data_IF_762509484116
#
_entry.id   IF_762509484116
#
_cell.length_a   1.000
_cell.length_b   1.000
_cell.length_c   1.000
_cell.angle_alpha   90.00
_cell.angle_beta   90.00
_cell.angle_gamma   90.00
#
_symmetry.space_group_name_H-M   'P 1'
#
loop_
_entity.id
_entity.type
_entity.pdbx_description
1 polymer ?
#
# COMPACT_ATOMS: atom_id res chain seq x y z
N UNK A 1 16.76 -13.28 14.95
CA UNK A 1 15.36 -14.04 14.83
C UNK A 1 15.96 -15.97 14.90
N UNK A 2 15.47 -16.56 15.66
CA UNK A 2 15.67 -18.34 15.80
C UNK A 2 14.40 -18.53 15.16
N UNK A 3 15.03 -19.20 13.50
CA UNK A 3 14.13 -20.17 12.69
C UNK A 3 13.33 -20.60 13.44
N UNK A 4 14.13 -21.61 14.38
CA UNK A 4 14.03 -23.46 14.69
C UNK A 4 12.80 -23.43 15.76
N UNK A 5 12.23 -22.23 16.48
CA UNK A 5 12.16 -22.47 17.47
C UNK A 5 10.32 -22.23 16.81
N UNK A 6 9.55 -22.81 18.10
CA UNK A 6 7.63 -22.86 17.86
C UNK A 6 7.22 -21.50 18.43
N UNK A 7 6.20 -20.54 17.11
CA UNK A 7 6.06 -19.59 17.57
C UNK A 7 4.42 -19.32 17.61
N UNK A 8 4.03 -18.47 18.41
CA UNK A 8 2.16 -18.64 18.82
C UNK A 8 1.50 -16.49 18.98
N UNK A 9 0.59 -16.75 18.02
CA UNK A 9 -0.04 -15.61 18.63
C UNK A 9 -1.62 -15.53 18.07
N UNK A 10 -2.55 -14.54 18.44
CA UNK A 10 -3.45 -14.36 17.63
C UNK A 10 -3.45 -14.00 16.50
N UNK A 11 -4.21 -14.35 15.62
CA UNK A 11 -4.55 -14.09 14.25
C UNK A 11 -5.73 -13.19 14.07
N UNK A 12 -6.35 -13.12 14.65
CA UNK A 12 -7.83 -11.95 14.83
C UNK A 12 -7.80 -10.74 15.17
N UNK A 13 -7.99 -9.57 15.21
CA UNK A 13 -8.05 -8.41 15.54
C UNK A 13 -8.42 -8.69 17.22
N UNK A 14 -7.54 -7.77 18.00
CA UNK A 14 -8.21 -7.66 19.31
C UNK A 14 -9.32 -7.00 19.38
N UNK A 15 -10.23 -7.52 20.69
CA UNK A 15 -11.75 -7.16 20.89
C UNK A 15 -12.26 -8.72 21.23
N UNK A 16 -13.79 -8.00 21.83
CA UNK A 16 -14.77 -9.20 21.98
C UNK A 16 -15.09 -9.26 20.76
N UNK A 17 -15.35 -11.20 20.79
CA UNK A 17 -16.05 -11.18 18.93
C UNK A 17 -16.58 -13.15 19.70
N UNK A 18 -17.44 -13.31 18.43
CA UNK A 18 -17.97 -14.46 18.76
C UNK A 18 -16.69 -15.93 18.80
N UNK A 19 -16.02 -15.15 17.84
CA UNK A 19 -14.58 -16.21 17.55
C UNK A 19 -13.38 -15.78 17.86
N UNK A 20 -12.23 -16.29 17.90
CA UNK A 20 -10.83 -15.64 18.03
C UNK A 20 -10.09 -16.97 17.29
N UNK A 21 -8.58 -16.50 16.50
CA UNK A 21 -8.06 -17.85 16.29
C UNK A 21 -6.33 -17.23 16.39
N UNK A 22 -6.05 -18.49 17.68
CA UNK A 22 -4.73 -18.24 17.49
C UNK A 22 -3.96 -19.31 16.73
N UNK A 23 -2.74 -18.82 16.06
CA UNK A 23 -1.94 -19.56 15.19
C UNK A 23 -0.37 -19.50 15.93
N UNK A 24 -0.45 -20.78 15.87
CA UNK A 24 1.06 -21.84 16.43
C UNK A 24 1.79 -22.28 14.94
N UNK A 25 2.98 -21.94 14.62
CA UNK A 25 3.58 -22.26 13.63
C UNK A 25 5.21 -22.82 14.20
N UNK A 26 5.85 -23.73 13.29
CA UNK A 26 7.24 -24.24 13.94
C UNK A 26 7.04 -25.99 13.79
N UNK A 27 8.16 -26.29 14.52
CA UNK A 27 8.50 -27.92 14.40
C UNK A 27 7.70 -28.89 15.23
N UNK A 28 7.61 -27.95 16.21
CA UNK A 28 6.76 -29.37 17.26
C UNK A 28 5.33 -27.99 17.65
N UNK A 29 4.94 -27.46 16.95
CA UNK A 29 3.55 -27.16 16.35
C UNK A 29 2.78 -28.00 16.95
N UNK A 30 2.33 -28.87 16.54
CA UNK A 30 1.31 -30.05 16.76
C UNK A 30 1.86 -30.87 17.54
N UNK A 31 2.45 -30.81 18.58
CA UNK A 31 3.29 -31.69 19.86
C UNK A 31 2.45 -31.32 20.65
N UNK A 32 2.86 -29.65 20.45
CA UNK A 32 2.62 -28.44 21.80
C UNK A 32 1.21 -28.51 21.86
N UNK A 33 0.42 -28.27 20.78
CA UNK A 33 -1.10 -28.82 20.78
C UNK A 33 -1.71 -29.48 21.30
N UNK A 34 -1.37 -30.65 20.98
CA UNK A 34 -1.70 -32.23 20.81
C UNK A 34 -1.69 -31.98 22.62
N UNK A 35 -0.74 -31.68 23.52
CA UNK A 35 -0.62 -31.71 24.92
C UNK A 35 -2.19 -31.31 25.96
N UNK A 36 -2.10 -30.19 24.87
CA UNK A 36 -3.67 -29.50 25.53
C UNK A 36 -4.90 -30.28 24.62
N UNK A 37 -4.79 -31.16 24.15
CA UNK A 37 -6.51 -31.62 23.31
C UNK A 37 -6.55 -32.91 23.55
N UNK A 38 -7.16 -33.09 24.75
CA UNK A 38 -7.42 -34.91 24.81
C UNK A 38 -8.36 -35.56 24.01
N UNK A 39 -9.22 -34.78 22.84
CA UNK A 39 -10.08 -35.46 22.31
C UNK A 39 -9.57 -35.87 21.17
N UNK A 40 -8.54 -35.18 20.53
CA UNK A 40 -7.81 -36.69 19.62
C UNK A 40 -6.53 -36.47 19.40
N UNK A 41 -5.93 -37.38 19.06
CA UNK A 41 -4.62 -37.50 18.34
C UNK A 41 -3.96 -36.58 17.89
N UNK A 42 -3.59 -35.59 17.53
CA UNK A 42 -3.50 -34.82 16.40
C UNK A 42 -1.91 -34.65 16.07
N UNK A 43 -0.78 -36.16 15.71
CA UNK A 43 0.02 -35.92 14.98
C UNK A 43 -0.50 -37.39 13.99
N UNK A 44 -1.57 -38.00 14.44
CA UNK A 44 -1.99 -38.66 13.47
C UNK A 44 -3.05 -38.53 12.38
N UNK A 45 -3.86 -37.56 12.54
CA UNK A 45 -4.87 -36.77 11.57
C UNK A 45 -3.91 -36.51 10.10
N UNK A 46 -4.83 -36.28 9.28
CA UNK A 46 -4.53 -35.63 8.08
C UNK A 46 -3.88 -34.26 8.05
N UNK A 47 -3.77 -33.33 7.22
CA UNK A 47 -3.40 -31.95 6.92
C UNK A 47 -4.59 -31.91 6.62
N UNK A 48 -5.27 -29.95 6.63
CA UNK A 48 -6.15 -29.81 6.32
C UNK A 48 -7.90 -30.28 6.87
N UNK A 49 -7.48 -31.05 8.19
CA UNK A 49 -8.77 -31.03 8.51
C UNK A 49 -9.14 -30.44 9.53
N UNK A 50 -10.20 -30.81 9.97
CA UNK A 50 -10.76 -29.94 11.73
C UNK A 50 -11.17 -30.72 12.21
N UNK A 51 -10.89 -30.48 14.23
CA UNK A 51 -11.29 -31.27 14.92
C UNK A 51 -11.68 -30.48 16.01
N UNK A 52 -12.93 -31.10 16.17
CA UNK A 52 -14.12 -30.48 17.45
C UNK A 52 -13.40 -30.85 18.68
N UNK A 53 -13.46 -30.48 20.22
CA UNK A 53 -12.72 -30.90 20.95
C UNK A 53 -12.37 -29.70 22.27
N UNK A 54 -12.27 -30.36 23.45
CA UNK A 54 -11.95 -29.38 24.42
C UNK A 54 -10.21 -29.20 24.47
N UNK A 55 -9.90 -27.86 24.87
CA UNK A 55 -8.74 -27.37 25.11
C UNK A 55 -8.36 -27.54 27.10
N UNK A 56 -7.49 -28.28 27.22
CA UNK A 56 -7.24 -28.41 28.81
C UNK A 56 -6.21 -28.33 29.44
N UNK A 57 -6.17 -27.63 30.36
CA UNK A 57 -5.10 -27.71 31.12
C UNK A 57 -5.11 -27.44 32.68
N UNK A 58 -3.97 -28.27 33.31
CA UNK A 58 -4.77 -28.37 34.75
C UNK A 58 -5.65 -29.25 35.39
N UNK A 59 -6.17 -30.39 34.29
CA UNK A 59 -7.56 -31.17 34.59
C UNK A 59 -9.04 -29.61 34.02
N UNK A 60 -8.64 -28.87 33.87
CA UNK A 60 -9.27 -27.55 34.00
C UNK A 60 -9.78 -27.38 31.84
N UNK A 61 -11.03 -27.41 31.87
CA UNK A 61 -11.50 -26.92 30.42
C UNK A 61 -11.42 -25.60 30.45
N UNK A 62 -10.11 -25.06 29.31
CA UNK A 62 -10.38 -23.68 29.09
C UNK A 62 -11.35 -23.24 28.32
N UNK A 63 -11.24 -23.93 27.23
CA UNK A 63 -12.47 -23.99 26.09
C UNK A 63 -13.17 -25.32 25.17
N UNK A 64 -14.01 -24.96 24.51
CA UNK A 64 -14.59 -25.44 23.46
C UNK A 64 -13.93 -24.96 22.06
N UNK A 65 -13.01 -25.77 21.28
CA UNK A 65 -12.69 -25.30 20.23
C UNK A 65 -12.61 -26.26 18.93
N UNK A 66 -12.74 -25.61 17.92
CA UNK A 66 -11.84 -25.86 16.34
C UNK A 66 -10.61 -25.91 16.33
N UNK A 67 -9.68 -27.07 15.85
CA UNK A 67 -8.60 -26.97 15.59
C UNK A 67 -8.32 -27.41 14.16
N UNK A 68 -7.83 -26.48 13.31
CA UNK A 68 -7.26 -26.88 12.07
C UNK A 68 -5.67 -27.46 11.99
N UNK A 69 -5.75 -28.25 10.97
CA UNK A 69 -3.97 -28.90 11.28
C UNK A 69 -3.43 -28.53 9.92
N UNK A 70 -2.76 -27.92 9.42
CA UNK A 70 -1.81 -27.75 8.28
C UNK A 70 0.06 -28.36 8.04
N UNK A 71 0.12 -29.57 7.87
CA UNK A 71 1.15 -30.38 7.79
C UNK A 71 2.20 -29.88 6.57
N UNK A 72 3.61 -29.23 7.31
CA UNK A 72 4.46 -29.14 5.99
C UNK A 72 4.96 -30.16 4.64
N UNK A 73 4.90 -29.39 3.65
CA UNK A 73 5.28 -27.77 3.06
C UNK A 73 3.87 -27.27 2.78
N UNK A 74 2.81 -27.81 3.52
CA UNK A 74 0.99 -27.45 2.89
C UNK A 74 0.48 -26.47 3.57
N UNK A 75 1.30 -25.19 4.29
CA UNK A 75 0.71 -24.22 5.15
C UNK A 75 1.25 -22.85 4.68
N UNK A 76 0.72 -21.96 5.59
CA UNK A 76 1.18 -20.59 5.20
C UNK A 76 2.65 -20.32 5.04
N UNK A 77 3.49 -20.88 6.29
CA UNK A 77 4.84 -20.63 6.53
C UNK A 77 5.44 -22.07 5.72
N UNK A 78 4.44 -22.74 5.10
CA UNK A 78 5.56 -23.82 4.78
C UNK A 78 5.89 -24.79 5.88
N UNK A 79 5.80 -24.48 7.18
CA UNK A 79 6.07 -25.26 8.52
C UNK A 79 4.99 -26.01 9.00
N UNK A 80 5.25 -26.45 9.86
CA UNK A 80 3.32 -27.23 10.65
C UNK A 80 3.05 -25.99 11.17
N UNK A 81 1.84 -25.90 10.58
CA UNK A 81 0.95 -25.23 11.12
C UNK A 81 -0.33 -25.54 12.14
N UNK A 82 -0.25 -24.91 13.18
CA UNK A 82 -1.96 -25.57 13.71
C UNK A 82 -2.89 -24.25 14.30
N UNK A 83 -4.34 -24.00 13.88
CA UNK A 83 -4.92 -22.87 14.32
C UNK A 83 -6.04 -23.13 14.85
N UNK A 84 -6.08 -22.53 16.44
CA UNK A 84 -6.97 -23.00 17.25
C UNK A 84 -7.92 -22.16 17.66
N UNK A 85 -9.42 -21.78 16.72
CA UNK A 85 -10.50 -21.72 16.75
C UNK A 85 -11.31 -21.76 18.36
N UNK A 86 -10.99 -20.61 18.83
CA UNK A 86 -11.50 -20.45 20.62
C UNK A 86 -12.96 -19.20 20.57
N UNK A 87 -13.93 -19.30 21.36
CA UNK A 87 -14.68 -18.25 22.05
C UNK A 87 -13.47 -16.78 21.60
N UNK A 88 -14.13 -16.23 21.18
CA UNK A 88 -13.69 -14.31 20.97
C UNK A 88 -13.34 -13.62 22.55
N UNK A 89 -12.80 -14.38 23.62
CA UNK A 89 -12.82 -13.81 25.18
C UNK A 89 -11.16 -13.62 25.09
N UNK A 90 -11.02 -12.15 25.77
CA UNK A 90 -9.82 -12.20 25.79
C UNK A 90 -8.88 -13.03 27.02
N UNK A 91 -10.11 -13.35 27.82
CA UNK A 91 -9.62 -14.10 29.03
C UNK A 91 -8.91 -15.95 28.58
N UNK A 92 -9.84 -16.07 27.43
CA UNK A 92 -10.26 -17.39 27.28
C UNK A 92 -8.50 -17.56 26.59
N UNK A 93 -8.29 -16.51 25.04
CA UNK A 93 -7.24 -16.04 24.23
C UNK A 93 -6.47 -15.92 24.90
N UNK A 94 -5.94 -15.33 26.25
CA UNK A 94 -4.70 -15.32 27.07
C UNK A 94 -4.28 -16.84 27.57
N UNK A 95 -5.06 -16.97 28.11
CA UNK A 95 -5.27 -18.97 28.80
C UNK A 95 -4.77 -20.10 27.58
N UNK A 96 -5.08 -19.93 26.61
CA UNK A 96 -4.41 -20.65 25.67
C UNK A 96 -2.55 -20.52 25.75
N UNK A 97 -2.87 -19.08 25.27
CA UNK A 97 -1.63 -18.53 24.66
C UNK A 97 -0.20 -18.82 26.08
N UNK A 98 -0.71 -18.75 26.81
CA UNK A 98 0.18 -18.94 28.37
C UNK A 98 0.51 -20.40 28.05
N UNK A 99 -0.73 -21.29 28.45
CA UNK A 99 -0.50 -22.77 28.08
C UNK A 99 0.36 -23.19 27.08
N UNK A 100 0.18 -22.59 25.88
CA UNK A 100 1.39 -22.93 24.49
C UNK A 100 2.52 -22.68 24.95
N UNK A 101 3.03 -21.30 25.53
CA UNK A 101 4.32 -21.12 25.87
C UNK A 101 4.94 -21.61 27.29
N UNK A 102 4.19 -22.14 28.33
CA UNK A 102 4.44 -23.05 29.27
C UNK A 102 5.22 -24.76 28.48
N UNK A 103 4.52 -24.60 27.25
CA UNK A 103 5.01 -25.96 26.85
C UNK A 103 6.45 -25.71 25.82
N UNK A 104 6.29 -24.53 25.75
CA UNK A 104 7.52 -24.43 24.44
C UNK A 104 7.38 -23.47 23.58
N UNK A 105 6.35 -23.13 23.40
CA UNK A 105 6.14 -22.24 21.93
C UNK A 105 6.56 -20.61 22.74
N UNK A 106 7.04 -19.80 21.41
CA UNK A 106 7.70 -18.52 22.41
C UNK A 106 6.39 -17.37 21.61
N UNK A 107 6.21 -16.17 21.77
CA UNK A 107 5.14 -15.42 21.36
C UNK A 107 6.09 -14.68 20.24
N UNK A 108 5.23 -15.05 18.83
CA UNK A 108 5.84 -14.60 17.70
C UNK A 108 6.07 -13.05 17.61
N UNK A 109 7.05 -12.44 17.08
CA UNK A 109 7.43 -11.50 16.74
C UNK A 109 6.10 -10.58 15.44
N UNK A 110 6.41 -9.49 15.36
CA UNK A 110 5.63 -8.47 14.67
C UNK A 110 6.36 -8.88 12.68
N UNK A 111 4.91 -9.50 12.24
CA UNK A 111 4.98 -10.29 10.84
C UNK A 111 6.08 -11.44 10.34
N UNK A 112 6.32 -12.16 11.80
CA UNK A 112 7.11 -13.16 11.76
C UNK A 112 6.19 -14.38 10.90
N UNK A 113 5.22 -14.49 10.75
CA UNK A 113 5.08 -15.71 10.07
C UNK A 113 4.82 -15.30 8.54
N UNK A 114 4.82 -14.40 8.19
CA UNK A 114 4.97 -13.61 6.53
C UNK A 114 6.42 -13.80 6.40
N UNK A 115 7.36 -13.26 7.18
CA UNK A 115 8.94 -13.72 6.88
C UNK A 115 9.27 -14.97 7.02
N UNK A 116 8.70 -15.84 8.08
CA UNK A 116 8.91 -17.28 7.63
C UNK A 116 8.36 -17.97 6.70
N UNK A 117 7.73 -17.25 6.27
CA UNK A 117 6.58 -18.17 4.41
C UNK A 117 7.88 -17.30 3.59
N UNK A 118 8.48 -16.23 3.92
CA UNK A 118 9.50 -15.71 3.06
C UNK A 118 10.61 -16.61 2.71
N UNK A 119 11.01 -16.90 3.83
CA UNK A 119 12.66 -17.61 4.25
C UNK A 119 12.46 -19.05 3.65
N UNK A 120 11.37 -19.63 3.62
CA UNK A 120 10.96 -20.88 3.54
C UNK A 120 10.81 -20.67 1.46
N UNK A 121 10.50 -19.68 0.95
CA UNK A 121 10.60 -19.71 -0.18
C UNK A 121 8.89 -19.79 -1.07
N UNK A 122 8.07 -19.43 0.25
CA UNK A 122 6.51 -19.73 -0.34
C UNK A 122 6.02 -18.02 -0.76
N UNK A 123 6.66 -17.13 -0.16
CA UNK A 123 6.28 -15.91 -1.00
C UNK A 123 7.97 -15.15 -1.40
N UNK A 124 7.94 -14.30 -2.42
CA UNK A 124 8.82 -13.36 -2.43
C UNK A 124 8.79 -12.25 -1.36
N UNK A 125 9.68 -11.16 -1.12
CA UNK A 125 9.75 -10.15 -0.63
C UNK A 125 8.77 -9.30 -1.04
N UNK A 126 7.99 -9.03 -2.13
CA UNK A 126 7.53 -7.80 -2.97
C UNK A 126 5.79 -8.66 -2.79
N UNK A 127 5.57 -9.73 -2.55
CA UNK A 127 4.93 -10.46 -2.31
C UNK A 127 4.09 -10.52 -0.90
N UNK A 128 5.05 -10.97 0.48
CA UNK A 128 4.97 -10.43 1.64
C UNK A 128 4.12 -8.70 1.88
N UNK A 129 5.02 -7.74 1.00
CA UNK A 129 4.52 -6.86 1.27
C UNK A 129 3.36 -6.74 0.58
N UNK A 130 2.79 -6.94 0.16
CA UNK A 130 1.31 -6.93 -0.93
C UNK A 130 0.75 -7.43 0.27
N UNK A 131 1.33 -8.51 1.55
CA UNK A 131 0.45 -8.95 2.59
C UNK A 131 -0.18 -7.82 3.40
N UNK A 132 0.09 -7.06 3.86
CA UNK A 132 0.21 -5.77 4.40
C UNK A 132 -0.88 -5.00 3.66
N UNK A 133 -0.56 -4.76 2.41
CA UNK A 133 -1.43 -3.66 1.55
C UNK A 133 -2.60 -4.14 1.25
N UNK A 134 -2.75 -5.51 1.06
CA UNK A 134 -4.32 -6.20 1.32
C UNK A 134 -5.17 -6.05 2.54
N UNK A 135 -4.25 -5.72 3.38
CA UNK A 135 -5.00 -5.60 4.83
C UNK A 135 -5.17 -4.28 5.18
N UNK A 136 -4.79 -3.65 5.31
CA UNK A 136 -4.61 -2.12 5.45
C UNK A 136 -5.19 -1.48 4.17
N UNK A 137 -5.31 -1.51 2.57
CA UNK A 137 -6.09 -1.38 1.71
C UNK A 137 -7.65 -1.30 2.19
N UNK A 138 -7.69 0.37 2.05
CA UNK A 138 -9.37 0.75 2.33
C UNK A 138 -9.76 1.12 0.75
N UNK A 139 -9.04 1.01 -0.24
CA UNK A 139 -9.87 0.99 -1.60
C UNK A 139 -10.14 0.17 -2.68
N UNK A 140 -11.37 0.17 -3.52
CA UNK A 140 -11.31 -1.02 -4.38
C UNK A 140 -9.82 -1.25 -5.09
N UNK A 141 -9.41 0.07 -5.55
CA UNK A 141 -8.19 -0.10 -6.63
C UNK A 141 -7.11 -1.08 -5.91
N UNK A 142 -6.85 -0.52 -4.70
CA UNK A 142 -5.57 -0.85 -3.41
C UNK A 142 -5.75 -2.17 -3.57
N UNK A 143 -6.88 -3.02 -3.20
CA UNK A 143 -6.95 -4.28 -3.14
C UNK A 143 -6.75 -4.88 -4.19
N UNK A 144 -7.41 -4.67 -5.44
CA UNK A 144 -7.26 -5.21 -6.57
C UNK A 144 -5.52 -5.09 -7.21
N UNK A 145 -5.23 -4.18 -6.57
CA UNK A 145 -3.08 -3.92 -6.90
C UNK A 145 -2.79 -4.77 -5.75
N UNK A 146 -3.18 -5.25 -4.66
CA UNK A 146 -2.36 -6.38 -3.67
C UNK A 146 -2.81 -7.62 -4.28
N UNK A 147 -3.72 -7.82 -4.11
CA UNK A 147 -4.42 -9.31 -4.85
C UNK A 147 -3.29 -9.55 -6.10
N UNK A 148 -3.07 -8.85 -7.14
CA UNK A 148 -2.15 -9.02 -8.33
C UNK A 148 -0.69 -9.22 -7.92
N UNK A 149 -0.15 -8.37 -7.01
CA UNK A 149 1.18 -8.67 -6.42
C UNK A 149 1.16 -9.41 -5.81
N UNK A 150 -0.02 -10.40 -4.92
CA UNK A 150 0.21 -11.35 -4.03
C UNK A 150 -0.05 -12.84 -4.99
N UNK A 151 -0.39 -12.19 -5.83
CA UNK A 151 -0.55 -13.59 -7.36
C UNK A 151 1.01 -13.78 -8.11
N UNK A 152 2.13 -12.32 -7.50
CA UNK A 152 3.21 -12.76 -8.05
C UNK A 152 3.43 -11.86 -9.47
N UNK A 153 2.31 -11.18 -10.08
CA UNK A 153 2.36 -11.11 -11.42
C UNK A 153 3.56 -9.50 -11.64
N UNK A 154 4.07 -8.91 -9.90
CA UNK A 154 5.15 -8.15 -10.26
C UNK A 154 6.53 -8.81 -10.18
N UNK A 155 6.41 -9.72 -9.27
CA UNK A 155 7.53 -10.43 -8.75
C UNK A 155 8.27 -11.42 -10.41
N UNK A 156 7.27 -11.95 -11.16
CA UNK A 156 7.57 -12.82 -12.08
C UNK A 156 7.88 -12.10 -13.27
N UNK A 157 7.79 -10.56 -13.70
CA UNK A 157 7.89 -9.95 -14.79
C UNK A 157 9.97 -9.10 -14.09
N UNK A 158 9.69 -9.17 -13.18
CA UNK A 158 11.27 -9.19 -12.16
C UNK A 158 11.70 -10.13 -12.83
N UNK A 159 11.36 -11.17 -11.97
CA UNK A 159 12.59 -12.57 -12.22
C UNK A 159 12.45 -12.45 -13.33
N UNK A 160 11.86 -12.46 -14.51
CA UNK A 160 12.13 -13.04 -16.04
C UNK A 160 13.17 -11.72 -16.67
N UNK A 161 12.86 -10.86 -16.24
CA UNK A 161 14.02 -9.66 -16.64
C UNK A 161 15.51 -9.68 -16.49
N UNK A 162 15.11 -10.36 -15.42
CA UNK A 162 16.41 -10.74 -14.44
C UNK A 162 17.07 -12.38 -15.26
N UNK A 163 16.35 -13.10 -15.28
CA UNK A 163 16.63 -14.60 -15.79
C UNK A 163 17.44 -14.10 -17.16
N UNK A 164 16.58 -12.92 -18.08
CA UNK A 164 17.17 -12.85 -19.43
C UNK A 164 18.38 -12.25 -19.19
N UNK A 165 18.59 -11.59 -18.28
CA UNK A 165 20.27 -10.43 -18.30
C UNK A 165 20.83 -11.17 -17.61
N UNK A 166 21.03 -12.54 -16.51
CA UNK A 166 22.09 -13.76 -16.19
C UNK A 166 22.31 -14.26 -17.61
N UNK A 167 21.27 -14.67 -18.16
CA UNK A 167 21.58 -15.56 -19.48
C UNK A 167 22.53 -14.80 -20.67
N UNK A 168 22.49 -13.67 -21.01
CA UNK A 168 23.21 -12.64 -21.98
C UNK A 168 24.31 -12.28 -20.75
N UNK A 169 24.37 -11.76 -19.53
CA UNK A 169 25.62 -12.00 -18.27
C UNK A 169 26.59 -13.04 -18.68
N UNK A 170 26.33 -14.35 -18.41
CA UNK A 170 27.28 -15.36 -18.55
C UNK A 170 27.89 -15.48 -19.95
N UNK A 171 27.00 -14.82 -20.91
CA UNK A 171 28.14 -15.40 -22.44
C UNK A 171 29.08 -14.26 -22.16
N UNK A 172 29.29 -12.86 -21.77
CA UNK A 172 29.54 -11.83 -21.38
C UNK A 172 31.25 -12.64 -20.99
N UNK A 173 30.50 -12.91 -19.58
CA UNK A 173 31.84 -13.97 -18.62
C UNK A 173 32.90 -14.49 -19.04
N UNK A 174 31.88 -15.51 -20.04
CA UNK A 174 32.38 -16.10 -21.68
C UNK A 174 33.65 -15.80 -22.18
N UNK A 175 32.83 -15.04 -23.08
CA UNK A 175 33.79 -13.86 -23.83
C UNK A 175 35.02 -13.26 -22.77
N UNK A 176 34.86 -12.59 -21.65
CA UNK A 176 35.74 -12.54 -21.04
C UNK A 176 37.16 -13.53 -21.04
N UNK A 177 36.91 -14.90 -20.26
CA UNK A 177 37.54 -16.02 -20.17
C UNK A 177 38.19 -16.25 -21.35
N UNK A 178 37.57 -16.12 -22.83
CA UNK A 178 38.59 -16.24 -23.37
C UNK A 178 38.93 -14.91 -24.78
N UNK A 179 39.10 -14.34 -24.25
CA UNK A 179 39.64 -12.97 -24.61
C UNK A 179 40.71 -13.46 -25.65
N UNK A 180 41.91 -14.27 -25.36
CA UNK A 180 42.79 -14.48 -26.21
C UNK A 180 42.76 -15.09 -27.57
N UNK A 181 41.24 -15.61 -27.66
CA UNK A 181 40.58 -16.74 -28.61
C UNK A 181 40.10 -15.76 -30.39
N UNK A 182 39.72 -14.43 -29.78
CA UNK A 182 39.41 -13.58 -30.81
C UNK A 182 37.36 -14.06 -30.78
N UNK A 183 36.77 -14.63 -30.00
CA UNK A 183 35.70 -15.16 -29.98
C UNK A 183 34.65 -14.25 -29.44
N UNK A 184 33.60 -13.97 -30.07
CA UNK A 184 32.09 -13.02 -29.88
C UNK A 184 31.22 -14.05 -29.37
N UNK A 185 30.92 -14.18 -28.25
CA UNK A 185 29.93 -15.15 -27.34
C UNK A 185 28.74 -14.21 -27.06
N UNK A 186 28.34 -12.95 -26.59
CA UNK A 186 27.75 -12.23 -26.37
C UNK A 186 27.36 -11.27 -27.94
N UNK A 187 25.65 -11.65 -28.19
CA UNK A 187 25.18 -11.13 -28.97
C UNK A 187 24.60 -9.21 -28.54
N UNK A 188 25.33 -8.50 -28.86
CA UNK A 188 25.15 -7.22 -28.47
C UNK A 188 23.55 -6.20 -28.54
N UNK A 189 23.49 -6.50 -30.17
CA UNK A 189 22.20 -6.03 -30.14
C UNK A 189 20.72 -6.27 -29.32
N UNK A 190 20.63 -8.43 -28.98
CA UNK A 190 19.83 -8.67 -28.23
C UNK A 190 19.82 -8.38 -26.18
N UNK A 191 21.19 -7.74 -26.20
CA UNK A 191 21.46 -7.13 -24.97
C UNK A 191 21.10 -5.45 -25.18
N UNK A 192 21.11 -4.67 -26.12
CA UNK A 192 20.78 -3.42 -26.43
C UNK A 192 19.11 -3.70 -25.78
N UNK A 193 18.03 -4.45 -26.69
CA UNK A 193 17.28 -4.64 -26.45
C UNK A 193 16.34 -4.86 -25.37
N UNK A 194 17.08 -5.72 -24.51
CA UNK A 194 16.69 -6.22 -23.09
C UNK A 194 17.32 -5.01 -22.02
N UNK A 195 17.87 -4.43 -22.21
CA UNK A 195 18.34 -3.47 -21.62
C UNK A 195 17.37 -2.09 -21.45
N UNK A 196 17.09 -1.94 -22.87
CA UNK A 196 15.81 -0.82 -23.40
C UNK A 196 14.29 -1.64 -22.85
N UNK A 197 14.10 -2.80 -22.47
CA UNK A 197 12.83 -3.30 -21.94
C UNK A 197 13.28 -2.79 -20.51
N UNK A 198 14.60 -3.46 -20.19
CA UNK A 198 14.34 -2.75 -18.55
C UNK A 198 14.09 -1.56 -18.13
N UNK A 199 14.95 -0.40 -18.83
CA UNK A 199 14.58 0.90 -18.53
C UNK A 199 13.38 1.55 -19.33
N UNK A 200 12.65 1.11 -19.76
CA UNK A 200 11.32 1.42 -20.23
C UNK A 200 10.32 1.08 -18.79
N UNK A 201 10.84 -0.76 -18.54
CA UNK A 201 9.60 -0.78 -17.53
C UNK A 201 9.97 -0.19 -16.13
N UNK A 202 11.39 0.35 -16.01
CA UNK A 202 11.21 0.79 -14.92
C UNK A 202 10.98 2.63 -14.49
N UNK A 203 11.55 3.14 -15.78
CA UNK A 203 10.32 4.68 -16.27
C UNK A 203 9.05 4.85 -16.09
N UNK A 204 8.44 3.60 -16.30
CA UNK A 204 6.74 3.14 -16.04
C UNK A 204 6.11 3.56 -14.79
N UNK A 205 7.28 2.61 -13.95
CA UNK A 205 6.97 2.46 -12.37
C UNK A 205 7.00 3.75 -11.58
N UNK A 206 8.48 3.85 -12.25
CA UNK A 206 9.04 5.43 -11.34
C UNK A 206 8.33 6.57 -11.61
N UNK A 207 7.59 7.00 -12.49
CA UNK A 207 6.57 8.08 -13.26
C UNK A 207 5.51 7.96 -12.55
N UNK A 208 4.92 6.51 -12.15
CA UNK A 208 3.99 6.02 -11.72
C UNK A 208 3.13 6.12 -10.01
N UNK A 209 4.99 6.13 -9.74
CA UNK A 209 5.23 6.27 -8.05
C UNK A 209 4.95 7.39 -7.35
N UNK A 210 4.40 8.01 -8.09
CA UNK A 210 4.33 9.70 -7.42
C UNK A 210 2.56 9.97 -7.23
N UNK A 211 2.10 9.36 -8.52
CA UNK A 211 0.68 9.08 -8.38
C UNK A 211 0.21 7.82 -7.87
N UNK A 212 0.57 6.74 -7.36
CA UNK A 212 0.24 5.49 -6.83
C UNK A 212 0.33 5.79 -5.35
N UNK A 213 1.08 6.47 -4.25
CA UNK A 213 0.97 6.84 -3.12
C UNK A 213 -0.36 7.51 -2.71
N UNK A 214 -0.70 8.67 -3.64
CA UNK A 214 -1.85 8.86 -3.25
C UNK A 214 -3.02 7.78 -3.38
N UNK A 215 -2.92 6.68 -4.05
CA UNK A 215 -4.34 5.69 -3.92
C UNK A 215 -3.84 4.94 -2.75
N UNK A 216 -3.04 4.35 -2.31
CA UNK A 216 -2.67 3.98 -0.95
C UNK A 216 -3.25 4.46 0.53
N UNK A 217 -2.70 5.78 0.93
CA UNK A 217 -2.88 6.69 1.38
C UNK A 217 -4.03 7.68 1.48
N UNK A 218 -5.02 7.33 0.27
CA UNK A 218 -6.19 8.43 0.03
C UNK A 218 -5.45 9.73 -0.51
N UNK A 219 -6.53 9.80 -1.78
CA UNK A 219 -6.04 11.19 -2.46
C UNK A 219 -6.51 12.27 -1.17
N UNK A 220 -5.73 12.86 -1.21
CA UNK A 220 -5.25 14.49 -0.54
C UNK A 220 -5.95 15.89 -1.19
N UNK A 221 -7.24 16.33 -0.99
CA UNK A 221 -7.82 16.92 -1.40
C UNK A 221 -8.11 18.33 -0.41
N UNK A 222 -7.41 19.21 -0.86
CA UNK A 222 -7.68 20.39 -0.42
C UNK A 222 -9.00 21.40 -0.32
N UNK A 223 -9.44 21.63 0.82
CA UNK A 223 -10.56 22.77 0.17
C UNK A 223 -10.53 24.19 0.89
N UNK A 224 -10.19 25.27 -0.25
CA UNK A 224 -9.37 26.29 -0.49
C UNK A 224 -11.01 27.65 -0.66
N UNK A 225 -10.78 28.86 -0.05
CA UNK A 225 -11.45 29.76 -0.65
C UNK A 225 -11.59 31.23 0.80
N UNK A 226 -12.47 32.19 0.41
CA UNK A 226 -12.38 33.43 1.42
C UNK A 226 -13.27 32.79 2.32
N UNK A 227 -13.53 33.05 3.37
CA UNK A 227 -14.51 32.76 4.84
C UNK A 227 -15.94 32.82 4.58
N UNK A 228 -16.52 31.91 4.85
CA UNK A 228 -17.87 31.89 4.50
C UNK A 228 -18.46 31.74 2.78
N UNK A 229 -17.42 31.33 2.24
CA UNK A 229 -17.80 30.98 0.85
C UNK A 229 -18.65 29.47 0.70
N UNK A 230 -18.87 28.62 1.95
CA UNK A 230 -19.06 27.30 2.10
C UNK A 230 -18.76 26.45 2.56
N UNK A 231 -17.32 26.44 2.33
CA UNK A 231 -16.63 25.23 2.90
C UNK A 231 -17.06 24.56 3.46
N UNK A 232 -17.17 24.69 4.86
CA UNK A 232 -17.75 23.53 5.74
C UNK A 232 -19.05 22.69 5.20
N UNK A 233 -19.82 23.83 4.66
CA UNK A 233 -21.52 23.04 4.07
C UNK A 233 -21.41 22.42 2.85
N UNK A 234 -19.92 22.78 2.26
CA UNK A 234 -19.87 21.86 0.88
C UNK A 234 -18.99 20.32 1.58
N UNK A 235 -17.79 20.42 2.58
CA UNK A 235 -17.35 19.67 2.91
C UNK A 235 -18.38 18.35 3.69
N UNK A 236 -19.17 18.52 4.90
CA UNK A 236 -20.55 18.30 5.51
C UNK A 236 -21.35 17.16 4.35
N UNK A 237 -22.26 18.28 3.01
CA UNK A 237 -22.51 17.87 2.37
C UNK A 237 -21.76 16.77 1.01
N UNK A 238 -21.08 16.12 1.26
CA UNK A 238 -19.72 15.47 0.96
C UNK A 238 -19.87 13.94 1.60
N UNK A 239 -19.80 14.51 3.01
CA UNK A 239 -19.57 13.35 4.16
C UNK A 239 -21.16 12.75 4.16
N UNK A 240 -22.00 13.81 4.12
CA UNK A 240 -23.44 13.36 4.92
C UNK A 240 -24.22 12.20 3.76
N UNK A 241 -22.94 12.03 2.32
CA UNK A 241 -23.91 11.07 1.35
C UNK A 241 -23.40 9.89 1.39
N UNK A 242 -21.97 9.53 2.19
CA UNK A 242 -21.00 8.67 1.96
C UNK A 242 -21.32 7.85 3.32
N UNK A 243 -21.64 8.75 4.53
CA UNK A 243 -22.19 8.00 6.17
C UNK A 243 -23.06 6.76 5.88
N UNK A 244 -23.73 6.00 4.36
CA UNK A 244 -24.58 5.30 4.30
C UNK A 244 -23.18 3.45 4.32
N UNK A 245 -22.48 4.08 3.93
CA UNK A 245 -21.27 2.85 3.59
C UNK A 245 -20.33 2.80 4.84
N UNK A 246 -20.35 3.21 5.66
CA UNK A 246 -19.20 2.97 6.85
C UNK A 246 -19.70 2.06 8.02
N UNK A 247 -19.20 0.99 7.80
CA UNK A 247 -19.77 0.32 9.21
C UNK A 247 -19.02 0.70 10.08
N UNK A 248 -20.07 0.72 11.24
CA UNK A 248 -19.86 0.59 12.48
C UNK A 248 -19.04 -0.70 12.77
N UNK A 249 -17.58 -1.00 12.54
CA UNK A 249 -16.94 -2.45 12.91
C UNK A 249 -16.08 -1.65 14.55
N UNK A 250 -16.41 -2.34 15.65
CA UNK A 250 -16.23 -2.15 16.63
C UNK A 250 -14.37 -2.22 16.67
N UNK A 251 -13.31 -1.40 17.23
CA UNK A 251 -11.35 -1.56 17.00
C UNK A 251 -10.91 -1.56 16.19
N UNK A 252 -11.16 -0.81 15.15
CA UNK A 252 -10.31 -0.28 14.33
C UNK A 252 -9.34 0.72 14.59
N UNK A 253 -8.41 0.57 15.07
CA UNK A 253 -7.25 2.14 15.50
C UNK A 253 -7.84 3.32 15.32
N UNK A 254 -8.00 4.27 16.47
CA UNK A 254 -8.14 5.46 17.00
C UNK A 254 -7.76 6.28 16.71
N UNK A 255 -7.61 6.95 15.32
CA UNK A 255 -7.30 8.39 15.10
C UNK A 255 -8.49 8.49 14.18
N UNK A 256 -8.62 10.05 14.24
CA UNK A 256 -9.87 10.53 13.59
C UNK A 256 -9.70 10.48 11.67
N UNK A 257 -10.92 9.82 11.76
CA UNK A 257 -10.64 10.05 9.74
C UNK A 257 -12.27 10.28 9.75
N UNK A 258 -12.48 11.81 10.03
CA UNK A 258 -14.28 12.59 9.62
C UNK A 258 -14.24 12.89 8.55
N UNK A 259 -12.72 13.10 7.91
CA UNK A 259 -13.17 13.81 6.93
C UNK A 259 -12.54 12.96 5.22
N UNK A 260 -13.09 11.86 5.22
CA UNK A 260 -12.73 10.25 3.91
C UNK A 260 -13.92 10.34 3.59
N UNK A 261 -13.97 9.90 2.38
CA UNK A 261 -15.13 9.68 1.32
C UNK A 261 -14.61 8.94 0.54
N UNK A 262 -15.58 7.83 -0.09
CA UNK A 262 -15.54 7.14 -1.32
C UNK A 262 -15.81 7.63 -2.76
N UNK A 263 -15.14 7.97 -3.37
CA UNK A 263 -15.10 8.39 -4.40
C UNK A 263 -14.48 7.69 -5.90
N UNK A 264 -15.99 7.11 -6.44
CA UNK A 264 -15.41 5.37 -7.65
C UNK A 264 -14.63 4.70 -6.58
N UNK A 265 -13.52 4.50 -7.06
CA UNK A 265 -12.74 3.23 -6.59
C UNK A 265 -11.58 3.56 -5.38
N UNK A 266 -11.72 5.04 -5.00
CA UNK A 266 -10.65 5.62 -4.94
C UNK A 266 -11.13 6.61 -3.10
N UNK A 267 -10.29 6.46 -2.01
CA UNK A 267 -10.52 6.97 -1.36
C UNK A 267 -10.17 8.27 -1.43
N UNK A 268 -11.31 9.34 -0.75
CA UNK A 268 -10.64 10.76 -0.94
C UNK A 268 -10.56 11.55 0.33
N UNK A 269 -9.08 11.87 0.36
CA UNK A 269 -9.26 13.00 2.00
C UNK A 269 -9.38 13.72 1.81
N UNK A 270 -10.20 14.33 2.32
CA UNK A 270 -10.39 16.36 2.76
C UNK A 270 -9.48 16.03 3.46
N UNK A 271 -8.39 17.30 3.49
CA UNK A 271 -8.20 18.31 4.32
C UNK A 271 -8.73 19.98 4.55
N UNK A 272 -9.64 19.71 5.55
CA UNK A 272 -9.85 21.62 5.90
C UNK A 272 -8.56 22.01 6.20
N UNK A 273 -9.07 23.31 5.87
CA UNK A 273 -8.55 24.75 6.44
C UNK A 273 -9.05 24.90 7.68
N UNK A 274 -10.27 24.48 8.49
CA UNK A 274 -10.30 24.66 9.00
C UNK A 274 -10.06 24.11 10.23
N UNK A 275 -8.95 23.98 10.57
CA UNK A 275 -7.96 23.99 11.46
C UNK A 275 -7.89 25.78 11.84
N UNK A 276 -7.69 26.56 11.22
CA UNK A 276 -8.42 27.66 11.80
C UNK A 276 -9.46 28.15 12.12
N UNK A 277 -9.75 27.30 14.04
CA UNK A 277 -10.75 28.09 14.47
C UNK A 277 -10.04 29.35 14.86
N UNK A 278 -11.37 30.20 14.57
CA UNK A 278 -11.89 31.65 14.66
C UNK A 278 -11.43 32.33 16.48
N UNK A 279 -9.93 32.24 16.29
CA UNK A 279 -9.62 33.18 17.61
C UNK A 279 -8.98 34.18 17.07
N UNK A 280 -10.00 35.17 17.46
CA UNK A 280 -9.64 36.90 17.31
C UNK A 280 -7.99 37.36 18.01
N UNK A 281 -7.19 37.77 16.57
CA UNK A 281 -6.05 38.16 16.62
C UNK A 281 -4.72 37.08 16.56
N UNK A 282 -3.96 37.69 15.73
CA UNK A 282 -2.49 37.19 15.52
C UNK A 282 -2.14 35.85 14.97
N UNK A 283 -2.85 35.48 14.50
CA UNK A 283 -3.06 34.18 14.06
C UNK A 283 -3.02 33.86 12.61
N UNK A 284 -3.28 35.02 12.25
CA UNK A 284 -3.16 34.74 10.16
C UNK A 284 -1.72 34.41 9.70
N UNK A 285 -0.92 35.14 9.92
CA UNK A 285 0.84 34.20 9.31
C UNK A 285 0.81 33.06 9.62
N UNK A 286 0.92 32.30 10.76
CA UNK A 286 0.90 30.93 10.90
C UNK A 286 0.11 30.19 9.95
N UNK A 287 -1.85 30.61 10.22
CA UNK A 287 -2.22 30.51 9.30
C UNK A 287 -2.17 29.99 7.64
N UNK A 288 -1.35 30.89 7.10
CA UNK A 288 -1.04 31.03 5.42
C UNK A 288 0.54 29.87 5.32
N UNK A 289 1.10 29.84 6.11
CA UNK A 289 2.15 29.04 6.15
C UNK A 289 1.63 27.70 6.13
N UNK A 290 1.13 27.24 7.49
CA UNK A 290 0.45 26.19 7.61
C UNK A 290 -0.88 25.70 6.28
N UNK A 291 -1.16 26.35 5.55
CA UNK A 291 -2.36 26.61 3.95
C UNK A 291 -1.28 25.96 3.27
N UNK A 292 -0.48 26.98 3.26
CA UNK A 292 1.18 26.40 2.15
C UNK A 292 1.98 25.02 2.07
N UNK A 293 2.02 24.74 3.56
CA UNK A 293 1.95 23.37 3.49
C UNK A 293 1.42 22.15 3.30
N UNK A 294 -0.33 22.43 3.60
CA UNK A 294 -1.12 22.09 2.82
C UNK A 294 -1.48 21.47 1.74
N UNK A 295 -1.03 22.93 1.06
CA UNK A 295 -1.50 22.98 -0.48
C UNK A 295 -0.07 21.92 -1.20
N UNK A 296 1.22 22.12 -0.43
CA UNK A 296 2.06 21.26 -1.23
C UNK A 296 2.12 19.67 -0.59
N UNK A 297 1.40 19.32 -0.09
CA UNK A 297 1.40 17.91 0.45
C UNK A 297 -0.40 17.91 -0.61
N UNK A 298 -0.88 18.13 -0.72
CA UNK A 298 -2.51 18.19 -1.66
C UNK A 298 -1.70 17.47 -2.94
N UNK A 299 -2.88 16.54 -3.28
CA UNK A 299 -2.61 15.85 -4.71
C UNK A 299 -4.16 16.83 -5.56
N UNK A 300 -5.06 17.36 -5.07
CA UNK A 300 -6.24 18.07 -5.71
C UNK A 300 -6.30 19.39 -4.58
N UNK A 301 -6.50 20.99 -5.53
CA UNK A 301 -7.06 21.88 -4.69
C UNK A 301 -8.29 22.20 -4.90
N UNK A 302 -9.08 22.25 -4.29
CA UNK A 302 -10.66 22.52 -4.57
C UNK A 302 -10.96 23.80 -3.77
N UNK A 303 -11.07 24.60 -5.03
CA UNK A 303 -10.96 25.96 -4.94
C UNK A 303 -12.54 27.05 -4.97
N UNK A 304 -13.33 27.21 -3.60
CA UNK A 304 -14.62 27.71 -3.70
C UNK A 304 -14.73 29.18 -4.06
N UNK A 305 -15.62 29.65 -4.27
CA UNK A 305 -15.85 31.02 -3.99
C UNK A 305 -17.55 31.06 -4.17
N UNK A 306 -17.92 32.32 -3.82
CA UNK A 306 -19.46 32.67 -3.31
C UNK A 306 -19.98 32.92 -4.51
N UNK A 307 -20.39 32.82 -5.93
CA UNK A 307 -21.22 33.01 -6.89
C UNK A 307 -22.24 34.52 -6.25
N UNK A 308 -22.65 34.85 -5.31
CA UNK A 308 -23.51 36.14 -4.98
C UNK A 308 -22.35 37.22 -4.31
N UNK A 309 -21.52 36.54 -3.53
CA UNK A 309 -20.31 38.17 -3.44
C UNK A 309 -19.30 38.42 -3.96
N UNK A 310 -19.17 37.35 -5.06
CA UNK A 310 -17.60 37.42 -6.28
C UNK A 310 -17.56 38.46 -6.95
N UNK A 311 -16.13 38.97 -6.93
CA UNK A 311 -15.92 39.81 -8.22
C UNK A 311 -15.09 39.32 -8.94
N UNK A 312 -14.77 39.22 -10.23
CA UNK A 312 -14.41 38.96 -11.11
C UNK A 312 -12.34 39.17 -11.22
N UNK A 313 -12.33 40.57 -11.34
CA UNK A 313 -11.29 41.04 -10.76
C UNK A 313 -10.73 40.41 -9.40
N UNK A 314 -11.07 40.24 -8.53
CA UNK A 314 -10.73 39.33 -7.20
C UNK A 314 -9.94 38.14 -7.10
N UNK A 315 -11.01 37.50 -7.87
CA UNK A 315 -10.91 36.01 -8.54
C UNK A 315 -9.63 35.97 -9.23
N UNK A 316 -9.69 36.50 -10.20
CA UNK A 316 -8.44 36.57 -11.33
C UNK A 316 -7.17 36.59 -10.26
N UNK A 317 -7.01 37.27 -9.51
CA UNK A 317 -6.12 37.99 -8.74
C UNK A 317 -5.81 36.86 -7.77
N UNK A 318 -6.44 35.76 -7.44
CA UNK A 318 -6.63 35.11 -6.46
C UNK A 318 -6.08 33.63 -6.90
N UNK A 319 -6.71 33.16 -8.33
CA UNK A 319 -5.80 32.18 -9.24
C UNK A 319 -4.74 32.56 -9.87
N UNK A 320 -3.73 33.55 -9.95
CA UNK A 320 -3.05 34.38 -10.40
C UNK A 320 -1.41 33.64 -9.13
N UNK A 321 -2.04 33.07 -8.24
CA UNK A 321 -1.30 32.95 -7.04
C UNK A 321 -0.27 32.16 -7.06
N UNK A 322 1.10 32.19 -7.00
CA UNK A 322 1.87 30.95 -7.62
C UNK A 322 1.98 29.22 -6.77
N UNK A 323 1.10 29.58 -5.59
CA UNK A 323 1.07 28.24 -5.12
C UNK A 323 -0.34 27.79 -5.46
N UNK A 324 -0.93 28.50 -6.22
CA UNK A 324 -1.98 27.37 -7.24
C UNK A 324 -1.37 26.61 -8.91
N UNK A 325 -0.27 27.23 -9.39
CA UNK A 325 0.41 27.41 -10.42
C UNK A 325 0.35 25.78 -10.37
N UNK A 326 0.68 25.13 -11.53
CA UNK A 326 1.14 23.95 -11.56
C UNK A 326 0.87 22.93 -11.07
N UNK A 327 -0.62 22.93 -10.41
CA UNK A 327 -1.18 21.97 -9.59
C UNK A 327 -2.65 21.47 -10.00
N UNK A 328 -3.09 20.56 -9.49
CA UNK A 328 -4.08 19.46 -10.32
C UNK A 328 -5.50 21.06 -9.40
N UNK A 329 -5.91 21.90 -10.14
CA UNK A 329 -7.06 22.78 -9.43
C UNK A 329 -8.34 22.34 -10.12
N UNK A 330 -9.35 22.68 -9.21
CA UNK A 330 -10.75 22.48 -9.65
C UNK A 330 -11.59 23.46 -8.75
N UNK A 331 -11.83 24.46 -9.64
CA UNK A 331 -12.59 25.88 -9.53
C UNK A 331 -14.38 25.67 -9.44
N UNK A 332 -14.95 25.90 -8.31
CA UNK A 332 -15.69 25.63 -7.88
C UNK A 332 -16.56 27.29 -7.66
N UNK A 333 -17.55 27.70 -7.92
CA UNK A 333 -17.98 28.73 -7.61
C UNK A 333 -19.47 28.17 -7.01
N UNK A 334 -20.10 28.44 -5.95
CA UNK A 334 -20.89 27.88 -4.35
C UNK A 334 -22.51 29.09 -4.74
N UNK A 335 -22.94 28.56 -4.13
CA UNK A 335 -24.50 29.39 -3.70
C UNK A 335 -25.36 29.63 -4.62
N UNK A 336 -25.28 28.98 -6.01
CA UNK A 336 -26.25 29.13 -7.17
C UNK A 336 -27.18 29.18 -6.98
N UNK A 337 -27.95 28.79 -5.58
CA UNK A 337 -29.26 29.17 -5.14
C UNK A 337 -29.37 30.56 -4.64
N UNK A 338 -28.26 31.47 -4.71
CA UNK A 338 -28.78 32.81 -4.09
C UNK A 338 -28.74 33.07 -5.82
N UNK A 339 -29.05 34.77 -5.29
CA UNK A 339 -29.25 36.00 -6.82
C UNK A 339 -27.97 36.06 -7.25
N UNK A 340 -27.05 35.35 -8.27
CA UNK A 340 -26.03 35.62 -8.93
C UNK A 340 -25.67 36.82 -10.00
N UNK A 341 -25.11 37.87 -10.23
CA UNK A 341 -25.20 38.38 -11.27
C UNK A 341 -24.88 37.73 -12.79
N UNK A 342 -25.42 37.88 -13.66
CA UNK A 342 -25.34 36.87 -15.29
C UNK A 342 -23.60 37.10 -15.79
N UNK A 343 -22.82 38.17 -15.45
CA UNK A 343 -21.40 38.58 -15.74
C UNK A 343 -20.71 37.85 -15.51
N UNK A 344 -21.12 36.97 -13.61
CA UNK A 344 -20.47 35.79 -13.20
C UNK A 344 -20.57 34.73 -13.74
N UNK A 345 -21.60 34.25 -13.92
CA UNK A 345 -22.20 32.82 -14.78
C UNK A 345 -21.46 33.04 -15.68
N UNK A 346 -21.58 33.87 -16.81
CA UNK A 346 -21.03 33.99 -18.32
C UNK A 346 -19.45 33.58 -17.75
N UNK A 347 -19.17 34.32 -17.22
CA UNK A 347 -17.77 34.54 -16.21
C UNK A 347 -17.13 32.75 -15.87
N UNK A 348 -17.82 32.63 -15.48
CA UNK A 348 -18.02 30.85 -15.39
C UNK A 348 -18.06 29.70 -16.38
N UNK A 349 -18.66 29.62 -17.29
CA UNK A 349 -19.21 29.11 -18.31
C UNK A 349 -18.21 29.40 -19.32
N UNK A 350 -17.62 30.35 -19.55
CA UNK A 350 -16.38 30.79 -20.73
C UNK A 350 -15.24 30.17 -20.04
N UNK A 351 -14.77 29.87 -18.67
CA UNK A 351 -13.57 29.41 -18.66
C UNK A 351 -13.68 28.21 -17.60
N UNK A 352 -15.39 27.18 -18.60
CA UNK A 352 -15.40 26.08 -18.05
C UNK A 352 -15.25 25.66 -16.69
N UNK A 353 -15.19 26.75 -15.54
CA UNK A 353 -15.75 26.67 -14.50
C UNK A 353 -16.84 26.21 -13.59
N UNK A 354 -16.59 25.24 -12.76
CA UNK A 354 -18.42 24.51 -12.15
C UNK A 354 -18.61 25.56 -11.55
N UNK A 355 -20.16 25.50 -11.61
CA UNK A 355 -21.17 26.03 -10.57
C UNK A 355 -22.23 25.18 -10.10
N UNK A 356 -22.32 25.68 -9.01
CA UNK A 356 -22.96 24.68 -7.71
C UNK A 356 -23.74 25.32 -6.28
N UNK A 357 -24.78 24.69 -6.30
CA UNK A 357 -24.65 24.58 -4.77
C UNK A 357 -24.69 23.52 -3.72
N UNK A 358 -23.65 23.98 -2.62
CA UNK A 358 -23.55 22.73 -1.82
C UNK A 358 -25.14 22.58 -0.86
N UNK A 359 -26.02 23.39 -1.19
CA UNK A 359 -27.38 22.35 -0.18
C UNK A 359 -28.00 21.38 -1.16
N UNK A 360 -27.81 21.11 -2.70
CA UNK A 360 -28.12 20.53 -3.63
C UNK A 360 -27.40 19.39 -3.92
N UNK A 361 -28.05 18.40 -3.32
CA UNK A 361 -27.52 16.94 -3.39
C UNK A 361 -27.45 16.52 -5.24
N UNK A 362 -27.88 17.33 -6.49
CA UNK A 362 -27.59 16.91 -7.46
C UNK A 362 -26.14 17.73 -7.50
N UNK A 363 -26.50 18.51 -7.60
CA UNK A 363 -25.36 19.18 -7.67
C UNK A 363 -23.38 18.57 -6.89
N UNK A 364 -24.08 17.77 -5.44
CA UNK A 364 -22.73 17.22 -4.63
C UNK A 364 -22.66 15.68 -5.95
N UNK A 365 -23.57 15.35 -6.16
CA UNK A 365 -23.25 14.00 -7.08
C UNK A 365 -22.58 14.24 -8.39
N UNK A 366 -22.66 15.83 -9.01
CA UNK A 366 -21.93 15.99 -10.39
C UNK A 366 -20.68 16.34 -9.54
N UNK A 367 -20.52 17.24 -8.63
CA UNK A 367 -18.73 17.09 -8.03
C UNK A 367 -18.32 15.48 -7.57
N UNK A 368 -18.83 15.07 -7.24
CA UNK A 368 -18.32 13.79 -6.84
C UNK A 368 -17.98 12.67 -8.54
N UNK A 369 -18.51 12.90 -9.20
CA UNK A 369 -18.30 12.55 -10.83
C UNK A 369 -17.13 13.35 -11.46
N UNK A 370 -17.04 14.53 -10.83
CA UNK A 370 -16.09 15.59 -12.10
C UNK A 370 -14.74 14.81 -10.99
N UNK A 371 -14.64 14.94 -9.95
CA UNK A 371 -13.72 14.78 -9.06
C UNK A 371 -13.18 12.95 -9.52
N UNK A 372 -13.91 12.23 -9.34
CA UNK A 372 -13.86 10.85 -9.90
C UNK A 372 -12.96 10.87 -11.20
N UNK A 373 -13.46 11.65 -12.27
CA UNK A 373 -13.08 11.75 -13.54
C UNK A 373 -11.34 12.62 -13.70
N UNK A 374 -11.49 13.64 -13.18
CA UNK A 374 -10.02 14.29 -12.81
C UNK A 374 -9.37 13.43 -11.59
N UNK A 375 -10.12 12.40 -10.92
CA UNK A 375 -8.80 11.19 -10.59
C UNK A 375 -8.31 10.48 -11.62
N UNK A 376 -9.05 9.66 -12.38
CA UNK A 376 -8.91 8.97 -13.57
C UNK A 376 -8.02 9.63 -14.37
N UNK A 377 -8.17 11.11 -14.86
CA UNK A 377 -6.99 11.57 -15.64
C UNK A 377 -6.30 11.65 -15.56
N UNK A 378 -5.84 12.53 -14.31
CA UNK A 378 -4.35 13.12 -13.87
C UNK A 378 -4.19 12.94 -13.14
N UNK A 379 -4.58 11.48 -12.12
CA UNK A 379 -3.51 10.77 -10.39
C UNK A 379 -3.78 9.25 -10.80
N UNK A 380 -4.15 8.83 -11.88
CA UNK A 380 -4.66 7.33 -11.55
C UNK A 380 -4.43 6.82 -12.84
N UNK A 381 -3.38 6.02 -13.74
CA UNK A 381 -3.15 5.06 -14.34
C UNK A 381 -4.40 4.15 -14.64
N UNK A 382 -5.73 4.26 -15.20
CA UNK A 382 -6.36 2.76 -15.18
C UNK A 382 -5.51 1.48 -15.08
N UNK A 383 -4.93 1.70 -15.94
CA UNK A 383 -4.24 0.08 -16.87
C UNK A 383 -2.71 0.08 -15.74
N UNK A 384 -2.68 0.87 -14.59
CA UNK A 384 -1.18 0.76 -13.67
C UNK A 384 -1.87 -0.78 -12.98
N UNK A 385 -1.45 -1.98 -13.56
CA UNK A 385 -1.67 -3.35 -12.66
C UNK A 385 -0.65 -3.21 -11.19
N UNK A 386 0.38 -2.55 -11.41
CA UNK A 386 1.35 -2.45 -10.36
C UNK A 386 1.60 -1.17 -9.30
N UNK A 387 1.95 -1.36 -7.92
CA UNK A 387 1.61 -0.09 -6.78
C UNK A 387 3.44 -0.62 -6.25
N UNK A 388 4.10 0.43 -6.57
CA UNK A 388 5.55 0.34 -5.82
C UNK A 388 5.43 1.09 -4.87
N UNK A 389 6.06 0.93 -3.75
CA UNK A 389 6.59 1.45 -2.48
C UNK A 389 7.75 2.50 -2.98
N UNK A 390 8.05 3.05 -1.46
CA UNK A 390 9.50 3.86 -1.64
C UNK A 390 10.47 3.25 -1.80
N UNK A 391 10.66 1.49 -1.28
CA UNK A 391 11.82 0.75 -1.35
C UNK A 391 12.03 0.57 -2.50
N UNK A 392 10.83 -0.19 -3.54
CA UNK A 392 10.53 -0.02 -4.80
C UNK A 392 11.04 1.26 -5.85
N UNK A 393 11.10 2.17 -5.28
CA UNK A 393 11.40 3.40 -6.30
C UNK A 393 12.67 3.74 -5.99
N UNK A 394 13.03 3.55 -4.76
CA UNK A 394 14.94 3.73 -4.70
C UNK A 394 15.18 2.56 -5.23
N UNK A 395 15.03 1.77 -5.50
CA UNK A 395 15.65 0.53 -6.09
C UNK A 395 15.95 0.50 -7.40
N UNK A 396 14.32 0.46 -8.51
CA UNK A 396 14.36 1.30 -9.83
C UNK A 396 14.87 1.83 -10.02
N UNK A 397 15.06 3.61 -9.32
CA UNK A 397 16.29 4.68 -9.46
C UNK A 397 17.84 3.56 -10.18
N UNK A 398 18.42 2.80 -8.54
CA UNK A 398 19.32 2.49 -8.55
C UNK A 398 19.41 1.46 -9.98
N UNK A 399 18.45 0.78 -10.44
CA UNK A 399 18.64 0.11 -11.63
C UNK A 399 18.58 0.37 -12.44
N UNK A 400 17.99 2.17 -12.87
CA UNK A 400 17.79 2.79 -13.74
C UNK A 400 19.51 3.35 -14.39
N UNK A 401 20.39 3.88 -13.14
CA UNK A 401 21.70 4.06 -12.76
C UNK A 401 22.69 3.36 -13.35
N UNK A 402 22.33 1.84 -13.07
CA UNK A 402 23.28 0.74 -13.24
C UNK A 402 22.87 0.50 -15.25
N UNK A 403 21.73 0.59 -15.53
CA UNK A 403 21.53 0.62 -17.06
C UNK A 403 21.76 1.64 -17.59
N UNK A 404 21.96 2.64 -17.52
CA UNK A 404 22.50 4.01 -18.10
C UNK A 404 23.73 4.08 -18.19
N UNK A 405 24.66 3.36 -17.37
CA UNK A 405 25.90 3.18 -17.64
C UNK A 405 26.13 1.84 -18.40
N UNK A 406 25.64 1.05 -18.42
CA UNK A 406 25.56 -0.35 -19.74
C UNK A 406 25.44 0.30 -21.00
N UNK A 407 24.00 1.08 -20.63
CA UNK A 407 24.02 1.74 -22.22
C UNK A 407 25.19 2.69 -22.85
N UNK A 408 25.57 3.48 -21.81
CA UNK A 408 26.91 4.47 -21.95
C UNK A 408 27.89 3.72 -22.89
N UNK A 409 28.19 2.45 -21.93
CA UNK A 409 29.64 1.77 -22.36
C UNK A 409 29.13 0.79 -23.58
N UNK A 410 27.99 0.32 -24.05
CA UNK A 410 27.83 -0.42 -25.25
C UNK A 410 27.75 0.85 -26.50
N UNK A 411 27.51 1.97 -25.97
CA UNK A 411 27.70 3.11 -27.19
C UNK A 411 29.30 3.26 -27.56
N UNK A 412 29.99 3.25 -26.66
CA UNK A 412 31.43 4.14 -26.23
C UNK A 412 32.35 2.41 -26.52
N UNK A 413 31.87 1.27 -27.47
CA UNK A 413 32.59 -0.15 -27.11
C UNK A 413 33.52 -0.17 -26.20
N UNK A 414 33.21 0.18 -25.05
CA UNK A 414 33.86 0.10 -23.80
C UNK A 414 34.48 -1.13 -23.26
N UNK A 415 35.57 -1.70 -22.99
CA UNK A 415 35.89 -3.12 -22.27
C UNK A 415 35.05 -4.11 -22.13
N UNK A 416 34.73 -5.33 -21.96
CA UNK A 416 33.50 -6.09 -21.74
C UNK A 416 33.75 -5.82 -20.13
N UNK A 417 34.56 -6.31 -19.32
CA UNK A 417 35.15 -6.23 -18.40
C UNK A 417 34.38 -5.04 -17.69
N UNK A 418 34.27 -3.53 -18.01
CA UNK A 418 33.42 -2.96 -17.65
C UNK A 418 31.64 -3.06 -17.75
N UNK A 419 31.24 -3.82 -18.72
CA UNK A 419 29.99 -4.40 -19.26
C UNK A 419 29.21 -5.17 -18.12
N UNK A 420 30.43 -5.92 -18.02
CA UNK A 420 29.71 -7.22 -16.96
C UNK A 420 29.65 -7.08 -15.62
N UNK A 421 30.67 -6.04 -14.68
CA UNK A 421 30.55 -5.16 -13.71
C UNK A 421 29.04 -4.48 -13.49
N UNK A 422 28.90 -3.51 -14.50
CA UNK A 422 27.41 -2.53 -14.28
C UNK A 422 26.41 -3.53 -14.60
N UNK A 423 26.10 -4.87 -15.46
CA UNK A 423 25.59 -5.52 -15.48
C UNK A 423 25.17 -6.24 -13.95
N UNK A 424 25.76 -6.89 -13.43
CA UNK A 424 26.07 -7.56 -12.08
C UNK A 424 25.52 -6.37 -11.51
N UNK A 425 26.25 -5.21 -11.19
CA UNK A 425 24.93 -4.25 -10.31
C UNK A 425 23.51 -3.96 -10.90
N UNK A 426 23.07 -3.74 -12.10
CA UNK A 426 21.60 -4.10 -12.33
C UNK A 426 21.15 -5.24 -11.63
N UNK A 427 21.71 -6.33 -12.12
CA UNK A 427 21.36 -7.61 -11.62
C UNK A 427 21.22 -7.35 -9.98
N UNK A 428 21.75 -7.24 -9.14
CA UNK A 428 21.61 -7.25 -7.73
C UNK A 428 20.74 -6.25 -7.43
N UNK A 429 20.90 -5.12 -7.99
CA UNK A 429 19.73 -4.14 -7.30
C UNK A 429 18.55 -4.53 -7.80
N UNK A 430 17.62 -5.29 -9.10
CA UNK A 430 16.81 -6.08 -9.66
C UNK A 430 16.34 -7.22 -8.76
N UNK A 431 17.65 -8.11 -7.80
CA UNK A 431 17.50 -9.12 -6.94
C UNK A 431 17.04 -8.13 -5.51
N UNK A 432 17.14 -7.05 -4.74
CA UNK A 432 16.43 -6.56 -3.89
C UNK A 432 14.80 -6.44 -4.16
N UNK A 433 14.64 -6.26 -5.08
CA UNK A 433 13.11 -5.98 -5.19
C UNK A 433 12.49 -7.35 -4.43
N UNK A 434 12.65 -8.29 -5.41
CA UNK A 434 12.51 -9.56 -4.89
C UNK A 434 12.98 -10.55 -3.66
N UNK A 435 13.86 -9.70 -2.86
CA UNK A 435 14.23 -10.28 -1.65
C UNK A 435 15.45 -11.27 -2.06
N UNK A 436 15.80 -11.71 -3.07
CA UNK A 436 16.60 -12.68 -3.57
C UNK A 436 18.35 -12.26 -3.22
N UNK A 437 18.62 -10.92 -3.55
CA UNK A 437 19.12 -10.37 -2.28
C UNK A 437 19.17 -9.45 -1.50
N UNK A 438 19.30 -9.50 -0.34
CA UNK A 438 18.53 -8.19 0.88
C UNK A 438 19.46 -9.06 2.32
N UNK A 439 19.59 -7.46 2.85
CA UNK A 439 20.51 -7.62 3.80
C UNK A 439 19.38 -7.37 5.55
N UNK A 440 19.51 -8.40 6.66
CA UNK A 440 18.90 -8.28 7.49
C UNK A 440 17.96 -7.19 8.11
N UNK A 441 19.21 -6.06 7.73
CA UNK A 441 18.36 -4.70 8.52
C UNK A 441 17.13 -4.43 7.76
N UNK A 442 17.03 -4.43 6.03
CA UNK A 442 16.21 -4.41 5.19
C UNK A 442 14.96 -5.12 5.60
N UNK A 443 15.22 -6.30 5.90
CA UNK A 443 14.02 -7.12 6.45
C UNK A 443 13.27 -7.05 7.97
N UNK A 444 14.36 -6.69 8.82
CA UNK A 444 13.57 -5.67 10.00
C UNK A 444 12.67 -4.38 9.84
N UNK A 445 13.21 -4.04 9.17
CA UNK A 445 12.42 -2.67 8.94
C UNK A 445 10.90 -2.97 8.20
N UNK A 446 10.60 -3.81 7.23
CA UNK A 446 9.69 -4.47 6.47
C UNK A 446 8.65 -5.33 7.45
N UNK A 447 9.33 -6.02 8.24
CA UNK A 447 8.34 -7.02 8.86
C UNK A 447 7.89 -6.21 10.35
N UNK A 448 8.77 -5.58 11.05
CA UNK A 448 8.23 -4.60 11.78
C UNK A 448 7.01 -3.55 11.66
N UNK A 449 6.48 -3.47 10.39
CA UNK A 449 5.39 -2.29 10.25
C UNK A 449 4.26 -3.51 10.13
N UNK A 450 3.99 -4.81 10.33
CA UNK A 450 3.26 -5.59 10.33
C UNK A 450 2.44 -5.67 11.33
N UNK A 451 1.46 -6.46 11.22
CA UNK A 451 1.00 -6.83 13.12
C UNK A 451 1.20 -8.34 13.40
N UNK A 452 1.30 -8.09 15.00
CA UNK A 452 1.33 -9.23 15.35
C UNK A 452 0.32 -10.33 15.01
N UNK A 453 0.99 -11.89 14.91
CA UNK A 453 0.20 -12.49 14.79
C UNK A 453 0.17 -13.26 12.68
N UNK A 454 0.78 -12.02 11.97
CA UNK A 454 0.92 -12.50 10.54
C UNK A 454 2.35 -12.07 10.63
#
# INVERSE_FOLDING_TARGET
MNINDTIVSQSTPQGAGPTAVIRVSGNDSIDIVNKIFPSKDLNKVDSHTLHFGNVISYNIIIDEVVISIFKEPRSYTKENIVEISCHGSEIIIKKIILCLIDLGARIAERGEFTFRSFLNGNIDLSQAEAVSDLISGKSKNAHKIAINHLKGVFSNKIKKLRSDLINLSSLLELELDFSEEDVEFANREKLTILIDEIDDFCKILIESFKLNNAVKDGIKVIILGKPNVGKSTLLNSLLDDDKAIVSEIPGTTRDLIEDTITIGNNIVRFTDTAGLRETNDKVESIGINKALEKIKDSSIILYVFDLSKTNIKSMEIELSKDYLQNKNLIILGNKSDLKVENQITKYFENNNYNIMSSLNKKDILKLKNLLNQFIVNNIIDDDCEVMINERHYNTLINVRKSIDKVKENLENRSNTDLLALDIKYALDNLGQITGEVTNDEILGNIFSKFCIGK
#
